data_IF_777914545245
#
_entry.id   IF_777914545245
#
_cell.length_a   1.000
_cell.length_b   1.000
_cell.length_c   1.000
_cell.angle_alpha   90.00
_cell.angle_beta   90.00
_cell.angle_gamma   90.00
#
_symmetry.space_group_name_H-M   'P 1'
#
loop_
_entity.id
_entity.type
_entity.pdbx_description
1 polymer ?
#
# COMPACT_ATOMS: atom_id res chain seq x y z
N UNK A 1 10.65 -16.64 11.79
CA UNK A 1 11.59 -16.08 11.07
C UNK A 1 10.67 -15.89 9.63
N UNK A 2 9.91 -16.57 9.22
CA UNK A 2 9.50 -16.19 8.38
C UNK A 2 7.99 -15.08 8.36
N UNK A 3 7.59 -14.92 9.71
CA UNK A 3 6.43 -13.81 9.86
C UNK A 3 7.08 -12.84 9.67
N UNK A 4 8.47 -12.50 10.33
CA UNK A 4 8.98 -11.47 10.56
C UNK A 4 9.42 -10.52 9.09
N UNK A 5 9.57 -11.58 7.82
CA UNK A 5 10.42 -11.58 6.26
C UNK A 5 8.57 -11.03 6.14
N UNK A 6 7.86 -11.59 6.10
CA UNK A 6 6.80 -11.20 5.58
C UNK A 6 6.17 -9.91 5.85
N UNK A 7 6.20 -9.84 6.90
CA UNK A 7 5.71 -7.88 7.58
C UNK A 7 6.61 -6.83 7.01
N UNK A 8 8.44 -7.51 6.88
CA UNK A 8 9.37 -6.67 6.11
C UNK A 8 9.13 -6.40 5.07
N UNK A 9 8.54 -7.22 4.05
CA UNK A 9 8.29 -7.03 2.89
C UNK A 9 6.90 -6.57 2.54
N UNK A 10 6.04 -6.78 3.15
CA UNK A 10 4.77 -5.93 3.26
C UNK A 10 4.42 -4.47 3.74
N UNK A 11 5.64 -4.10 4.49
CA UNK A 11 6.35 -2.79 4.90
C UNK A 11 6.99 -1.92 3.81
N UNK A 12 7.85 -3.21 3.38
CA UNK A 12 8.50 -1.90 2.04
C UNK A 12 8.01 -2.30 0.97
N UNK A 13 6.52 -3.20 0.19
CA UNK A 13 6.12 -3.05 -0.48
C UNK A 13 4.85 -1.88 -0.23
N UNK A 14 4.39 -1.66 0.77
CA UNK A 14 3.80 -0.36 1.09
C UNK A 14 4.58 0.88 0.83
N UNK A 15 5.94 1.27 1.40
CA UNK A 15 6.46 2.11 1.54
C UNK A 15 6.70 2.39 -0.58
N UNK A 16 7.14 1.51 -1.16
CA UNK A 16 7.54 1.68 -2.79
C UNK A 16 6.17 1.95 -3.17
N UNK A 17 4.82 1.38 -3.08
CA UNK A 17 3.89 1.31 -3.59
C UNK A 17 3.41 2.73 -2.98
N UNK A 18 2.96 3.29 -2.16
CA UNK A 18 2.34 4.18 -1.59
C UNK A 18 3.47 6.08 -2.08
N UNK A 19 4.62 5.85 -1.47
CA UNK A 19 5.91 6.85 -1.83
C UNK A 19 5.96 6.92 -3.36
N UNK A 20 6.06 5.69 -4.40
CA UNK A 20 5.85 5.87 -5.32
C UNK A 20 4.97 6.98 -5.93
N UNK A 21 3.65 6.15 -6.24
CA UNK A 21 2.32 6.95 -6.46
C UNK A 21 2.32 8.33 -5.95
N UNK A 22 2.69 8.97 -4.84
CA UNK A 22 3.21 9.75 -4.38
C UNK A 22 4.12 10.79 -5.20
N UNK A 23 5.14 10.51 -5.69
CA UNK A 23 6.06 11.41 -5.73
C UNK A 23 5.47 11.47 -7.46
N UNK A 24 5.20 10.54 -8.08
CA UNK A 24 4.63 10.33 -9.38
C UNK A 24 3.84 11.89 -9.13
N UNK A 25 2.05 12.41 -7.75
CA UNK A 25 1.37 13.23 -8.09
C UNK A 25 2.83 14.46 -7.82
N UNK A 26 3.44 14.26 -6.78
CA UNK A 26 4.22 15.70 -6.49
C UNK A 26 4.79 15.76 -7.77
N UNK A 27 5.75 15.14 -8.71
CA UNK A 27 6.05 15.59 -10.15
C UNK A 27 5.08 16.34 -10.76
N UNK A 28 4.00 15.82 -11.18
CA UNK A 28 2.57 16.04 -11.98
C UNK A 28 1.68 17.40 -11.31
N UNK A 29 1.47 16.93 -10.31
CA UNK A 29 0.44 17.79 -10.06
C UNK A 29 0.83 18.79 -9.04
N UNK A 30 2.19 18.84 -7.90
CA UNK A 30 2.34 19.72 -7.44
C UNK A 30 3.80 20.26 -8.57
N UNK A 31 3.88 20.36 -9.70
CA UNK A 31 5.01 20.67 -10.92
C UNK A 31 6.37 20.31 -10.04
N UNK A 32 6.47 19.64 -9.26
CA UNK A 32 7.99 19.21 -8.66
C UNK A 32 9.12 18.78 -9.64
N UNK A 33 8.60 18.66 -10.98
CA UNK A 33 9.34 18.45 -12.00
C UNK A 33 9.48 16.73 -12.45
N UNK A 34 10.28 16.38 -13.99
CA UNK A 34 10.67 15.15 -14.02
C UNK A 34 11.68 14.09 -12.96
N UNK A 35 12.12 14.66 -12.33
CA UNK A 35 13.05 13.39 -11.42
C UNK A 35 12.33 12.43 -10.36
N UNK A 36 10.91 13.98 -10.04
CA UNK A 36 10.10 12.85 -9.28
C UNK A 36 8.94 11.86 -9.85
N UNK A 37 8.78 12.21 -11.32
CA UNK A 37 7.82 11.85 -11.62
C UNK A 37 8.76 10.41 -11.67
N UNK A 38 10.20 10.04 -12.43
CA UNK A 38 11.00 9.19 -12.83
C UNK A 38 11.26 8.18 -11.24
N UNK A 39 11.69 9.40 -10.18
CA UNK A 39 11.52 8.25 -9.22
C UNK A 39 10.61 7.76 -8.94
N UNK A 40 9.53 7.94 -9.03
CA UNK A 40 8.13 7.20 -8.36
C UNK A 40 7.67 6.73 -9.44
N UNK A 41 7.99 6.19 -10.93
CA UNK A 41 7.77 5.26 -11.81
C UNK A 41 8.88 4.06 -11.21
N UNK A 42 10.06 4.06 -11.24
CA UNK A 42 11.10 3.43 -10.63
C UNK A 42 10.53 2.78 -9.39
N UNK A 43 9.97 3.48 -8.40
CA UNK A 43 9.58 2.46 -6.81
C UNK A 43 8.31 2.22 -7.03
N UNK A 44 7.43 2.75 -7.95
CA UNK A 44 6.37 1.91 -8.42
C UNK A 44 6.54 0.49 -9.35
N UNK A 45 7.33 0.43 -10.06
CA UNK A 45 8.22 -0.81 -10.64
C UNK A 45 8.71 -1.75 -9.77
N UNK A 46 9.27 -1.34 -8.86
CA UNK A 46 10.38 -2.15 -7.68
C UNK A 46 9.41 -2.49 -6.87
N UNK A 47 8.16 -1.86 -6.40
CA UNK A 47 6.98 -2.47 -5.75
C UNK A 47 6.70 -3.75 -6.11
N UNK A 48 6.27 -3.79 -7.68
CA UNK A 48 5.80 -4.78 -8.46
C UNK A 48 7.04 -6.29 -8.32
N UNK A 49 7.92 -5.99 -7.96
CA UNK A 49 9.03 -7.35 -7.76
C UNK A 49 9.16 -7.29 -6.01
N UNK A 50 9.14 -6.73 -5.22
CA UNK A 50 9.08 -7.02 -4.09
C UNK A 50 7.77 -7.38 -3.76
N UNK A 51 6.60 -7.39 -4.33
CA UNK A 51 5.13 -7.96 -3.82
C UNK A 51 5.39 -9.70 -4.79
N UNK A 52 6.17 -9.76 -5.31
CA UNK A 52 6.68 -11.43 -5.95
C UNK A 52 7.23 -12.32 -4.69
N UNK A 53 7.60 -11.42 -4.16
CA UNK A 53 8.86 -12.04 -3.20
C UNK A 53 8.08 -12.78 -1.64
N UNK A 54 6.51 -12.11 -1.95
CA UNK A 54 5.82 -12.97 -0.80
C UNK A 54 5.89 -14.37 -0.96
N UNK A 55 6.09 -15.02 0.58
CA UNK A 55 6.03 -16.37 0.57
C UNK A 55 4.49 -16.99 0.52
N UNK A 56 3.38 -16.91 0.57
CA UNK A 56 1.70 -17.04 0.47
C UNK A 56 1.66 -17.00 -0.94
N UNK A 57 1.19 -18.57 -1.18
CA UNK A 57 1.25 -19.32 -2.45
C UNK A 57 -0.17 -18.29 -3.20
N UNK A 58 -1.22 -17.77 -2.69
CA UNK A 58 -2.62 -17.33 -3.21
C UNK A 58 -2.09 -15.64 -3.44
N UNK A 59 -1.86 -15.31 -5.08
CA UNK A 59 -2.12 -14.18 -5.24
C UNK A 59 -3.13 -13.21 -5.37
N UNK A 60 -4.33 -13.51 -5.59
CA UNK A 60 -5.36 -12.84 -5.12
C UNK A 60 -5.62 -12.45 -3.37
N UNK A 61 -4.97 -13.56 -2.79
CA UNK A 61 -5.28 -13.14 -1.27
C UNK A 61 -4.41 -12.35 -0.92
N UNK A 62 -2.96 -12.03 -1.34
CA UNK A 62 -1.79 -11.19 -1.08
C UNK A 62 -2.34 -10.06 -1.17
N UNK A 63 -2.81 -9.28 -2.69
CA UNK A 63 -3.23 -8.60 -3.50
C UNK A 63 -4.48 -8.09 -2.52
N UNK A 64 -5.45 -8.57 -1.68
CA UNK A 64 -6.16 -7.97 -1.12
C UNK A 64 -5.85 -7.87 -0.29
N UNK A 65 -4.97 -8.26 1.13
CA UNK A 65 -4.17 -7.78 2.07
C UNK A 65 -3.85 -6.51 1.07
N UNK A 66 -2.86 -6.20 0.30
CA UNK A 66 -1.74 -5.52 -0.12
C UNK A 66 -3.16 -4.05 0.36
N UNK A 67 -4.07 -4.46 -0.81
CA UNK A 67 -5.31 -3.27 -1.05
C UNK A 67 -5.79 -2.67 0.08
N UNK A 68 -6.33 -3.28 1.24
CA UNK A 68 -6.66 -2.94 2.53
C UNK A 68 -5.62 -1.91 2.86
N UNK A 69 -4.14 -2.39 2.99
CA UNK A 69 -2.98 -1.97 4.05
C UNK A 69 -3.02 -0.39 3.00
N UNK A 70 -2.95 -0.67 1.62
CA UNK A 70 -2.77 0.45 1.00
C UNK A 70 -3.71 1.79 0.96
N UNK A 71 -5.19 1.48 1.60
CA UNK A 71 -6.31 2.39 1.99
C UNK A 71 -5.82 3.18 3.23
N UNK A 72 -5.76 2.35 4.76
CA UNK A 72 -5.27 3.12 5.47
C UNK A 72 -3.71 3.44 5.23
N UNK A 73 -2.60 3.29 4.80
CA UNK A 73 -1.22 3.70 4.79
C UNK A 73 -1.31 4.44 4.04
N UNK A 74 -2.13 4.92 2.61
CA UNK A 74 -2.20 6.29 1.60
C UNK A 74 -2.71 7.50 2.73
N UNK A 75 -3.66 7.20 3.42
CA UNK A 75 -4.16 8.25 4.66
C UNK A 75 -3.32 8.65 5.72
N UNK A 76 -2.51 8.04 6.08
CA UNK A 76 -1.11 7.92 6.93
C UNK A 76 -0.45 8.58 6.64
N UNK A 77 -0.15 8.44 5.13
CA UNK A 77 1.37 8.61 4.45
C UNK A 77 0.66 10.33 4.09
N UNK A 78 -0.28 10.44 3.66
CA UNK A 78 -0.67 11.83 3.00
C UNK A 78 -0.94 12.50 4.64
N UNK A 79 -1.28 12.37 5.92
CA UNK A 79 -0.94 12.98 6.71
C UNK A 79 0.13 13.50 7.17
N UNK A 80 1.17 12.36 7.21
CA UNK A 80 2.35 13.08 7.96
C UNK A 80 3.67 13.43 6.67
N UNK A 81 3.09 12.95 5.46
CA UNK A 81 3.73 14.05 4.31
C UNK A 81 3.22 15.21 3.67
N UNK A 82 1.59 14.99 3.74
CA UNK A 82 1.41 16.51 3.09
C UNK A 82 0.42 17.21 4.13
N UNK A 83 0.39 16.81 5.22
CA UNK A 83 -0.34 17.75 6.50
C UNK A 83 -2.15 17.26 6.62
N UNK A 84 -2.20 16.36 5.72
CA UNK A 84 -3.68 15.74 5.41
C UNK A 84 -3.97 15.48 6.95
N UNK A 85 -5.63 15.77 7.29
CA UNK A 85 -6.12 15.60 8.26
C UNK A 85 -7.08 14.42 8.33
N UNK A 86 -6.99 13.16 8.50
CA UNK A 86 -8.26 12.73 7.95
C UNK A 86 -9.26 12.68 8.86
N UNK A 87 -10.46 12.53 8.38
CA UNK A 87 -11.81 12.87 8.87
C UNK A 87 -12.47 11.97 9.05
N UNK A 88 -13.34 11.74 9.33
CA UNK A 88 -14.33 10.97 10.62
C UNK A 88 -14.84 9.78 8.96
N UNK A 89 -14.73 10.15 7.71
CA UNK A 89 -15.58 8.98 6.47
C UNK A 89 -14.32 8.95 6.37
N UNK A 90 -12.96 9.26 6.06
CA UNK A 90 -11.35 8.65 6.03
C UNK A 90 -11.40 7.44 6.56
N UNK A 91 -11.35 7.77 8.14
CA UNK A 91 -11.31 7.21 9.11
C UNK A 91 -12.32 5.63 8.94
N UNK A 92 -13.52 5.58 8.56
CA UNK A 92 -14.43 4.67 8.45
C UNK A 92 -14.08 4.20 7.19
N UNK A 93 -14.04 4.61 6.24
CA UNK A 93 -13.51 3.99 5.22
C UNK A 93 -12.17 3.28 4.91
N UNK A 94 -11.89 3.54 6.26
CA UNK A 94 -10.39 2.74 5.97
C UNK A 94 -10.54 1.75 6.94
N UNK A 95 -11.33 1.38 7.80
CA UNK A 95 -11.90 0.49 8.88
C UNK A 95 -12.28 -0.69 7.77
N UNK A 96 -13.88 -0.04 7.25
CA UNK A 96 -14.36 -1.04 6.39
C UNK A 96 -13.14 -1.67 5.28
N UNK A 97 -12.53 -0.89 4.75
CA UNK A 97 -11.22 -1.48 3.77
C UNK A 97 -10.82 -2.69 4.52
N UNK A 98 -9.97 -2.44 5.51
CA UNK A 98 -9.54 -3.35 6.58
C UNK A 98 -10.13 -4.31 6.86
N UNK A 99 -11.65 -4.23 7.38
CA UNK A 99 -12.44 -5.23 7.34
C UNK A 99 -12.89 -6.26 6.14
N UNK A 100 -12.69 -5.27 5.13
CA UNK A 100 -13.11 -6.22 3.81
C UNK A 100 -12.19 -7.25 3.86
N UNK A 101 -10.71 -6.41 3.88
CA UNK A 101 -9.12 -7.33 3.47
C UNK A 101 -9.56 -8.44 4.61
N UNK A 102 -9.56 -8.05 5.68
CA UNK A 102 -9.36 -9.78 6.43
C UNK A 102 -10.34 -10.52 6.68
N UNK A 103 -11.86 -10.29 5.86
CA UNK A 103 -12.78 -11.16 5.36
C UNK A 103 -12.16 -11.52 4.44
N UNK A 104 -11.05 -11.32 3.31
CA UNK A 104 -11.03 -12.30 2.32
C UNK A 104 -9.94 -12.88 2.85
N UNK A 105 -9.17 -12.59 3.46
CA UNK A 105 -7.74 -13.12 4.24
C UNK A 105 -8.04 -14.22 5.00
N UNK A 106 -9.16 -13.83 5.92
CA UNK A 106 -9.18 -14.92 7.41
C UNK A 106 -10.44 -15.79 7.31
N UNK A 107 -11.07 -15.50 6.42
CA UNK A 107 -12.74 -16.06 6.35
C UNK A 107 -12.58 -17.70 6.11
N UNK A 108 -13.24 -18.66 7.35
CA UNK A 108 -13.45 -19.56 7.25
C UNK A 108 -13.56 -20.11 6.16
N UNK A 109 -12.93 -21.33 5.64
CA UNK A 109 -13.10 -22.24 4.19
C UNK A 109 -13.66 -23.26 4.33
N UNK A 110 -14.72 -23.95 4.58
CA UNK A 110 -15.00 -25.28 4.81
C UNK A 110 -14.82 -25.62 3.19
N UNK A 111 -13.35 -26.20 3.09
CA UNK A 111 -12.99 -27.00 2.22
C UNK A 111 -12.85 -28.71 2.97
#
# INVERSE_FOLDING_TARGET
>A
MLIARSAALFALAALLEIGGAWLVWQGVREHKGWAWIGAGVIALGLYGFVATLQPQGDFARVLAAYGGVFVAGSLIWGAVADGYRPDRWDITGALVCLAGMALIMYAPRGH
#
